data_IF_706233089101
#
_entry.id   IF_706233089101
#
_cell.length_a   1.000
_cell.length_b   1.000
_cell.length_c   1.000
_cell.angle_alpha   90.00
_cell.angle_beta   90.00
_cell.angle_gamma   90.00
#
_symmetry.space_group_name_H-M   'P 1'
#
loop_
_entity.id
_entity.type
_entity.pdbx_description
1 polymer ?
#
# COMPACT_ATOMS: atom_id res chain seq x y z
N UNK A 1 19.88 7.73 -6.34
CA UNK A 1 19.45 6.81 -6.13
C UNK A 1 17.88 6.77 -6.77
N UNK A 2 18.05 5.19 -6.95
CA UNK A 2 16.59 4.20 -7.73
C UNK A 2 15.74 4.69 -6.58
N UNK A 3 14.03 5.10 -7.50
CA UNK A 3 12.62 5.32 -6.74
C UNK A 3 12.16 4.66 -7.09
N UNK A 4 12.48 4.31 -8.21
CA UNK A 4 11.46 2.55 -8.55
C UNK A 4 11.17 2.42 -9.94
N UNK A 5 10.55 1.18 -10.38
CA UNK A 5 9.98 0.78 -11.60
C UNK A 5 8.39 1.40 -11.97
N UNK A 6 8.42 2.09 -12.98
CA UNK A 6 7.21 2.47 -13.16
C UNK A 6 6.50 1.14 -14.40
N UNK A 7 5.41 1.10 -14.82
CA UNK A 7 4.51 0.33 -14.86
C UNK A 7 3.90 0.64 -15.76
N UNK A 8 3.67 0.75 -16.95
CA UNK A 8 2.75 1.09 -18.30
C UNK A 8 1.71 -0.18 -18.58
N UNK A 9 0.62 -0.04 -17.93
CA UNK A 9 -0.76 -1.24 -18.44
C UNK A 9 -1.71 -0.89 -19.43
N UNK A 10 -1.47 -1.36 -20.27
CA UNK A 10 -1.92 -1.22 -22.06
C UNK A 10 -3.43 -0.90 -21.84
N UNK A 11 -4.00 -0.06 -22.64
CA UNK A 11 -5.57 0.07 -22.42
C UNK A 11 -6.25 -1.17 -22.95
N UNK A 12 -7.26 -1.54 -22.12
CA UNK A 12 -8.71 -3.04 -22.99
C UNK A 12 -7.12 -3.90 -21.99
N UNK A 13 -7.03 -4.13 -21.20
CA UNK A 13 -6.56 -5.09 -20.08
C UNK A 13 -7.66 -5.55 -19.66
N UNK A 14 -8.16 -6.69 -19.85
CA UNK A 14 -9.12 -6.97 -18.59
C UNK A 14 -9.19 -7.05 -17.55
N UNK A 15 -10.61 -6.52 -16.34
CA UNK A 15 -10.78 -6.10 -15.27
C UNK A 15 -9.51 -6.82 -13.96
N UNK A 16 -8.80 -5.99 -13.50
CA UNK A 16 -7.82 -6.84 -12.67
C UNK A 16 -8.50 -7.12 -12.06
N UNK A 17 -7.42 -8.82 -11.46
CA UNK A 17 -7.49 -9.94 -10.62
C UNK A 17 -8.02 -9.76 -9.39
N UNK A 18 -7.47 -8.47 -9.07
CA UNK A 18 -7.24 -7.91 -7.48
C UNK A 18 -8.53 -6.79 -7.31
N UNK A 19 -9.08 -6.51 -6.72
CA UNK A 19 -9.37 -4.60 -6.74
C UNK A 19 -10.44 -4.36 -5.69
N UNK A 20 -10.57 -3.21 -5.79
CA UNK A 20 -11.48 -2.45 -4.82
C UNK A 20 -12.95 -2.68 -5.17
N UNK A 21 -14.04 -2.68 -4.85
CA UNK A 21 -15.32 -2.33 -5.00
C UNK A 21 -15.69 -1.58 -4.06
N UNK A 22 -16.74 -0.27 -4.45
CA UNK A 22 -17.62 0.39 -3.33
C UNK A 22 -19.39 -0.15 -3.49
N UNK A 23 -20.01 -0.49 -2.53
CA UNK A 23 -21.20 -0.95 -2.55
C UNK A 23 -22.48 0.61 -2.26
N UNK A 24 -21.91 1.78 -1.93
CA UNK A 24 -22.28 2.71 -1.27
C UNK A 24 -22.90 2.37 0.01
N UNK A 25 -23.11 3.61 0.80
CA UNK A 25 -23.08 3.76 2.59
C UNK A 25 -21.91 3.64 3.13
N UNK A 26 -20.66 4.03 2.48
CA UNK A 26 -19.67 3.98 2.69
C UNK A 26 -18.95 1.88 3.56
N UNK A 27 -19.56 1.41 2.39
CA UNK A 27 -18.89 0.00 2.06
C UNK A 27 -18.19 -0.23 1.52
N UNK A 28 -17.06 -1.20 1.30
CA UNK A 28 -15.95 -1.54 0.44
C UNK A 28 -16.00 -3.10 0.58
N UNK A 29 -15.50 -3.18 -0.85
CA UNK A 29 -15.21 -4.83 -0.60
C UNK A 29 -13.58 -4.85 -1.56
N UNK A 30 -13.46 -5.68 -1.02
CA UNK A 30 -11.68 -6.08 -1.76
C UNK A 30 -11.73 -7.22 -2.01
N UNK A 31 -12.09 -7.75 -3.36
CA UNK A 31 -12.09 -8.82 -4.02
C UNK A 31 -10.94 -9.72 -4.93
N UNK A 32 -10.31 -10.37 -4.69
CA UNK A 32 -9.68 -11.08 -5.59
C UNK A 32 -10.18 -11.80 -6.60
N UNK A 33 -10.45 -12.24 -7.93
CA UNK A 33 -11.04 -12.52 -9.31
C UNK A 33 -12.54 -12.88 -8.28
N UNK A 34 -13.67 -13.69 -8.21
CA UNK A 34 -13.98 -13.94 -7.49
C UNK A 34 -14.57 -14.09 -6.05
N UNK A 35 -13.29 -14.09 -5.45
CA UNK A 35 -12.64 -14.08 -3.90
C UNK A 35 -12.75 -12.74 -2.83
N UNK A 36 -13.91 -13.08 -2.41
CA UNK A 36 -14.18 -11.65 -1.16
C UNK A 36 -12.94 -12.34 -0.59
N UNK A 37 -12.36 -10.79 -0.04
CA UNK A 37 -10.67 -10.82 0.49
C UNK A 37 -10.76 -10.40 1.86
N UNK A 38 -11.55 -9.05 1.52
CA UNK A 38 -11.57 -7.65 3.04
C UNK A 38 -12.94 -7.34 2.98
N UNK A 39 -13.74 -7.08 3.53
CA UNK A 39 -15.15 -6.36 4.02
C UNK A 39 -14.48 -5.29 4.91
N UNK A 40 -14.82 -3.92 4.12
CA UNK A 40 -15.05 -2.59 5.09
C UNK A 40 -16.07 -1.87 5.13
N UNK A 41 -16.02 -0.83 6.11
CA UNK A 41 -16.70 0.12 6.36
C UNK A 41 -16.07 1.30 6.72
N UNK A 42 -16.31 2.54 6.46
CA UNK A 42 -16.04 3.74 6.32
C UNK A 42 -16.81 4.24 7.54
N UNK A 43 -16.10 4.84 9.04
CA UNK A 43 -17.23 5.24 9.98
C UNK A 43 -17.88 6.60 9.70
N UNK A 44 -18.75 7.29 10.09
CA UNK A 44 -19.52 8.45 9.53
C UNK A 44 -19.01 9.48 9.99
N UNK A 45 -18.12 9.54 10.65
CA UNK A 45 -17.14 10.85 11.19
C UNK A 45 -16.00 10.95 10.84
N UNK A 46 -15.53 9.58 9.52
CA UNK A 46 -14.46 9.30 8.97
C UNK A 46 -12.99 9.48 10.09
N UNK A 47 -13.49 8.83 10.95
CA UNK A 47 -12.12 8.75 12.09
C UNK A 47 -11.15 7.27 11.69
N UNK A 48 -12.05 6.19 10.70
CA UNK A 48 -11.71 5.33 10.34
C UNK A 48 -12.11 4.12 9.89
N UNK A 49 -11.82 2.96 9.45
CA UNK A 49 -12.60 1.46 8.80
C UNK A 49 -12.67 0.19 9.48
N UNK A 50 -13.82 0.27 9.86
CA UNK A 50 -13.95 -1.25 10.42
C UNK A 50 -14.02 -2.04 9.26
N UNK A 51 -13.32 -2.89 9.50
CA UNK A 51 -12.91 -4.51 8.43
C UNK A 51 -12.82 -5.59 8.99
N UNK A 52 -13.13 -6.01 8.05
CA UNK A 52 -13.04 -8.32 8.04
C UNK A 52 -12.75 -8.68 6.93
N UNK A 53 -11.27 -9.58 7.60
CA UNK A 53 -11.00 -10.68 6.34
C UNK A 53 -11.09 -11.60 6.38
N UNK A 54 -11.15 -12.07 5.36
CA UNK A 54 -11.31 -13.97 4.51
C UNK A 54 -10.03 -14.30 4.61
N UNK A 55 -9.89 -15.74 4.59
CA UNK A 55 -9.36 -16.43 4.55
C UNK A 55 -8.83 -16.87 2.89
N UNK A 56 -9.40 -15.68 2.17
CA UNK A 56 -9.70 -16.43 0.76
C UNK A 56 -8.44 -15.73 -0.24
N UNK A 57 -7.61 -14.73 0.45
CA UNK A 57 -6.86 -14.19 -0.15
C UNK A 57 -5.54 -15.07 -0.87
N UNK A 58 -4.93 -15.10 -1.73
CA UNK A 58 -3.49 -15.72 -2.35
C UNK A 58 -2.55 -15.16 -2.89
N UNK A 59 -1.41 -15.07 -2.37
CA UNK A 59 -0.72 -13.99 -3.12
C UNK A 59 -0.19 -14.31 -4.44
N UNK A 60 -0.29 -13.09 -5.04
CA UNK A 60 -0.38 -12.79 -7.10
C UNK A 60 1.31 -13.41 -7.21
N UNK A 61 2.55 -13.43 -6.30
CA UNK A 61 3.89 -14.05 -6.20
C UNK A 61 3.70 -15.56 -6.23
N UNK A 62 4.71 -16.20 -6.62
CA UNK A 62 5.02 -17.59 -6.49
C UNK A 62 6.28 -17.92 -5.09
N UNK A 63 6.51 -18.95 -4.76
CA UNK A 63 6.83 -19.03 -3.32
C UNK A 63 8.43 -18.84 -4.06
N UNK A 64 8.83 -17.66 -3.24
CA UNK A 64 10.55 -17.43 -3.61
C UNK A 64 11.59 -18.37 -2.95
N UNK A 65 12.14 -18.84 -3.82
CA UNK A 65 13.06 -20.06 -3.82
C UNK A 65 14.59 -19.21 -3.01
N UNK A 66 15.25 -19.51 -2.11
CA UNK A 66 16.09 -19.41 -0.78
C UNK A 66 17.45 -18.60 -2.27
N UNK A 67 18.17 -19.70 -3.27
CA UNK A 67 18.94 -19.25 -4.26
C UNK A 67 18.56 -18.38 -4.74
N UNK A 68 17.24 -17.78 -4.85
CA UNK A 68 17.09 -16.76 -6.05
C UNK A 68 17.42 -15.60 -5.01
N UNK A 69 16.48 -15.62 -3.53
CA UNK A 69 17.08 -14.59 -2.96
C UNK A 69 18.89 -14.04 -2.75
N UNK A 70 19.60 -15.36 -2.48
CA UNK A 70 20.85 -15.07 -2.20
C UNK A 70 21.44 -13.99 -3.74
N UNK A 71 20.78 -14.41 -4.80
CA UNK A 71 21.06 -14.08 -6.28
C UNK A 71 21.08 -12.31 -6.43
N UNK A 72 19.56 -12.16 -5.86
CA UNK A 72 19.34 -10.90 -5.89
C UNK A 72 19.40 -10.38 -4.67
N UNK A 73 20.41 -10.27 -4.02
CA UNK A 73 20.14 -9.65 -2.53
C UNK A 73 20.72 -8.41 -2.21
N UNK A 74 20.71 -7.78 -1.87
CA UNK A 74 20.68 -5.99 -1.19
C UNK A 74 20.49 -5.26 -3.09
N UNK A 75 19.69 -5.39 -4.36
CA UNK A 75 19.82 -5.20 -5.60
C UNK A 75 17.95 -5.38 -5.61
N UNK A 76 17.33 -3.70 -5.02
CA UNK A 76 16.12 -3.32 -5.20
C UNK A 76 15.53 -3.25 -6.84
N UNK A 77 16.01 -3.04 -7.46
CA UNK A 77 15.85 -2.98 -9.15
C UNK A 77 15.75 -4.45 -9.59
N UNK A 78 16.45 -5.30 -9.59
CA UNK A 78 16.01 -6.42 -9.98
C UNK A 78 15.09 -6.76 -8.87
N UNK A 79 14.77 -6.81 -7.77
CA UNK A 79 13.63 -7.09 -7.03
C UNK A 79 12.17 -6.79 -8.25
N UNK A 80 12.38 -5.27 -8.08
CA UNK A 80 11.49 -4.33 -8.86
C UNK A 80 11.03 -5.29 -10.16
N UNK A 81 11.81 -5.29 -10.68
CA UNK A 81 11.56 -6.17 -12.31
C UNK A 81 11.76 -7.54 -12.35
N UNK A 82 11.34 -8.35 -11.12
CA UNK A 82 10.60 -9.65 -10.80
C UNK A 82 9.67 -9.47 -10.48
N UNK A 83 9.50 -8.77 -9.90
CA UNK A 83 7.68 -8.60 -8.75
C UNK A 83 6.84 -7.76 -9.89
N UNK A 84 7.11 -6.80 -10.67
CA UNK A 84 6.36 -6.17 -11.97
C UNK A 84 6.18 -7.77 -13.01
N UNK A 85 7.06 -8.31 -13.16
CA UNK A 85 6.99 -9.79 -14.47
C UNK A 85 5.59 -10.54 -13.04
N UNK A 86 5.80 -11.13 -12.11
CA UNK A 86 5.12 -11.66 -11.57
C UNK A 86 3.93 -10.93 -11.18
N UNK A 87 3.14 -9.25 -11.05
CA UNK A 87 2.18 -8.74 -11.52
C UNK A 87 1.75 -8.88 -12.56
N UNK A 88 2.34 -8.83 -13.16
CA UNK A 88 2.23 -8.65 -14.60
C UNK A 88 1.54 -10.32 -15.23
N UNK A 89 1.72 -11.52 -15.04
CA UNK A 89 1.70 -12.57 -15.41
C UNK A 89 0.39 -13.31 -14.65
N UNK A 90 -0.22 -12.43 -13.31
CA UNK A 90 -0.79 -12.73 -12.14
C UNK A 90 -2.30 -12.64 -12.36
N UNK A 91 -2.97 -13.77 -12.79
CA UNK A 91 -4.56 -13.46 -12.92
C UNK A 91 -5.25 -11.99 -11.49
N UNK A 92 -4.09 -12.66 -10.33
CA UNK A 92 -4.79 -12.13 -9.13
C UNK A 92 -4.22 -10.88 -8.42
N UNK A 93 -3.30 -10.57 -9.69
CA UNK A 93 -2.91 -9.18 -9.70
C UNK A 93 -3.81 -7.69 -9.52
N UNK A 94 -3.06 -6.93 -9.16
CA UNK A 94 -3.98 -5.63 -8.60
C UNK A 94 -3.92 -4.71 -10.25
N UNK A 95 -3.14 -4.66 -10.63
CA UNK A 95 -2.55 -4.36 -11.90
C UNK A 95 -3.42 -4.16 -12.89
N UNK A 96 -3.90 -2.94 -13.55
CA UNK A 96 -4.90 -2.65 -14.01
C UNK A 96 -4.42 -1.36 -15.19
N UNK A 97 -5.66 -1.22 -16.25
CA UNK A 97 -4.85 0.01 -16.87
C UNK A 97 -4.76 1.57 -16.45
N UNK A 98 -3.24 2.05 -17.01
CA UNK A 98 -3.04 2.64 -16.62
C UNK A 98 -1.41 2.47 -16.03
N UNK A 99 -0.71 3.86 -16.08
CA UNK A 99 0.49 4.06 -15.00
C UNK A 99 0.61 3.73 -13.65
N UNK A 100 1.54 2.66 -13.53
CA UNK A 100 1.74 2.11 -11.87
C UNK A 100 3.31 2.74 -11.45
N UNK A 101 3.57 2.48 -10.20
CA UNK A 101 4.33 2.54 -9.57
C UNK A 101 5.41 1.35 -8.50
N UNK A 102 6.44 0.81 -8.86
CA UNK A 102 7.10 0.10 -7.86
C UNK A 102 7.95 0.50 -7.09
N UNK A 103 7.82 1.33 -5.98
CA UNK A 103 8.74 2.23 -5.03
C UNK A 103 9.57 1.38 -4.50
N UNK A 104 10.77 1.87 -3.77
CA UNK A 104 11.60 0.83 -3.15
C UNK A 104 11.60 2.11 -1.79
N UNK A 105 10.93 1.49 -0.82
CA UNK A 105 10.88 2.26 0.26
C UNK A 105 11.97 1.65 1.14
N UNK A 106 12.74 2.65 1.66
CA UNK A 106 13.61 1.70 2.46
C UNK A 106 13.93 2.37 4.05
N UNK A 107 12.53 2.90 4.84
CA UNK A 107 12.32 3.68 5.65
C UNK A 107 10.76 3.41 6.18
N UNK A 108 10.68 2.15 6.39
CA UNK A 108 9.81 1.46 8.04
C UNK A 108 10.41 1.81 9.26
N UNK A 109 10.70 2.71 9.69
CA UNK A 109 11.71 3.03 11.55
C UNK A 109 10.09 3.06 12.08
N UNK A 110 9.72 1.82 13.01
CA UNK A 110 8.69 1.73 13.59
C UNK A 110 7.49 0.46 13.05
N UNK A 111 8.48 -0.08 11.96
CA UNK A 111 6.96 -0.64 10.97
C UNK A 111 6.15 -1.78 12.06
N UNK A 112 6.31 -2.15 13.54
CA UNK A 112 5.81 -3.18 14.09
C UNK A 112 4.81 -2.34 14.52
N UNK A 113 5.01 -1.11 15.01
CA UNK A 113 3.42 0.06 15.19
C UNK A 113 2.72 0.41 14.43
N UNK A 114 2.94 0.02 13.20
CA UNK A 114 2.25 0.48 11.65
C UNK A 114 1.61 -0.97 11.40
N UNK A 115 2.29 -2.25 12.03
CA UNK A 115 1.06 -3.31 11.59
C UNK A 115 -0.32 -3.48 12.33
N UNK A 116 -1.39 -3.50 11.09
CA UNK A 116 -2.56 -3.28 11.68
C UNK A 116 -2.93 -4.62 12.61
N UNK A 117 -3.81 -4.68 13.52
CA UNK A 117 -3.86 -5.79 14.37
C UNK A 117 -5.36 -6.45 14.36
N UNK A 118 -5.81 -7.07 14.97
CA UNK A 118 -7.06 -8.33 14.58
C UNK A 118 -6.79 -8.97 13.51
N UNK A 119 -7.66 -10.41 13.74
CA UNK A 119 -7.92 -11.06 12.54
C UNK A 119 -9.13 -11.99 13.14
N UNK A 120 -9.97 -12.50 12.22
CA UNK A 120 -10.77 -11.62 10.65
C UNK A 120 -11.29 -10.01 10.81
N UNK A 121 -11.91 -9.86 11.92
CA UNK A 121 -11.98 -8.07 12.48
C UNK A 121 -10.78 -7.56 12.75
N UNK A 122 -10.83 -6.21 12.48
CA UNK A 122 -10.38 -5.21 13.19
C UNK A 122 -10.86 -3.93 13.13
N UNK A 123 -9.95 -2.61 13.14
CA UNK A 123 -10.21 -1.42 12.62
C UNK A 123 -8.52 -1.04 12.36
N UNK A 124 -9.13 0.44 11.35
CA UNK A 124 -7.94 1.36 10.88
C UNK A 124 -8.47 2.41 11.44
N UNK A 125 -7.63 3.23 12.45
CA UNK A 125 -7.50 4.32 12.63
C UNK A 125 -6.71 5.45 11.82
N UNK A 126 -7.21 6.37 11.45
CA UNK A 126 -6.83 7.50 10.22
C UNK A 126 -6.27 8.78 10.85
N UNK A 127 -6.40 8.55 12.32
CA UNK A 127 -6.08 9.40 13.57
C UNK A 127 -4.55 9.50 14.01
N UNK A 128 -4.73 7.58 14.68
CA UNK A 128 -3.42 7.51 15.49
C UNK A 128 -2.85 7.14 14.72
N UNK A 129 -2.51 7.10 13.14
CA UNK A 129 -0.96 6.85 12.57
C UNK A 129 -0.62 7.96 11.43
N UNK A 130 -1.03 9.49 11.95
CA UNK A 130 -0.37 10.49 11.13
C UNK A 130 0.87 10.62 10.33
N UNK A 131 1.16 9.37 10.54
CA UNK A 131 2.61 9.05 9.97
C UNK A 131 2.09 8.03 8.32
N UNK A 132 1.18 7.83 8.02
CA UNK A 132 1.21 7.78 6.87
C UNK A 132 1.21 6.16 5.83
N UNK A 133 1.71 5.17 6.91
CA UNK A 133 2.37 3.56 6.55
C UNK A 133 1.65 2.41 7.38
N UNK A 134 -0.11 2.97 7.54
CA UNK A 134 -0.51 1.39 8.19
C UNK A 134 -0.25 0.14 7.27
N UNK A 135 0.33 -0.88 7.93
CA UNK A 135 0.47 -2.13 7.19
C UNK A 135 -0.79 -3.22 7.21
N UNK A 136 -1.59 -3.32 6.67
CA UNK A 136 -2.52 -4.87 6.98
C UNK A 136 -2.37 -6.00 6.21
N UNK A 137 -1.91 -6.97 6.43
CA UNK A 137 -1.84 -8.16 6.63
C UNK A 137 -3.06 -8.49 5.95
N UNK A 138 -3.28 -8.79 4.30
CA UNK A 138 -4.55 -9.91 3.87
C UNK A 138 -4.67 -11.36 4.51
N UNK A 139 -3.77 -11.72 5.25
CA UNK A 139 -3.74 -13.27 6.05
C UNK A 139 -3.60 -13.13 7.39
N UNK A 140 -3.81 -14.10 8.53
CA UNK A 140 -3.49 -14.28 9.31
C UNK A 140 -1.86 -14.06 9.22
N UNK A 141 -1.15 -13.07 10.40
CA UNK A 141 0.32 -13.10 10.21
C UNK A 141 0.98 -14.77 10.63
N UNK A 142 1.68 -15.55 10.35
CA UNK A 142 2.16 -16.71 10.66
C UNK A 142 3.06 -17.01 11.92
N UNK A 143 3.06 -17.95 12.95
CA UNK A 143 3.25 -17.73 13.76
C UNK A 143 4.81 -18.10 13.91
N UNK A 144 5.93 -17.57 15.15
CA UNK A 144 7.30 -17.96 14.90
C UNK A 144 8.40 -18.98 14.33
N UNK A 145 7.11 -19.98 15.32
CA UNK A 145 7.51 -21.46 14.70
C UNK A 145 7.48 -21.61 13.38
N UNK A 146 6.91 -20.99 12.24
CA UNK A 146 6.19 -21.61 10.98
C UNK A 146 7.33 -22.16 10.31
N UNK A 147 7.89 -22.78 9.42
CA UNK A 147 9.04 -23.46 8.97
C UNK A 147 9.59 -21.88 7.96
N UNK A 148 8.47 -22.00 7.40
CA UNK A 148 8.63 -20.80 6.37
C UNK A 148 9.34 -19.08 7.25
N UNK A 149 8.94 -18.99 8.20
CA UNK A 149 9.32 -18.08 8.83
C UNK A 149 11.09 -18.65 9.57
N UNK A 150 11.05 -19.71 10.12
CA UNK A 150 12.20 -19.89 10.68
C UNK A 150 13.08 -19.79 9.32
N UNK A 151 12.99 -20.52 7.99
CA UNK A 151 14.25 -20.10 6.68
C UNK A 151 14.26 -18.49 6.72
N UNK A 152 13.29 -17.53 6.63
CA UNK A 152 12.93 -16.19 6.29
C UNK A 152 14.04 -15.81 7.69
N UNK A 153 13.60 -16.21 8.60
CA UNK A 153 15.02 -15.69 10.02
C UNK A 153 16.65 -15.77 9.28
N UNK A 154 16.35 -16.86 8.89
CA UNK A 154 17.82 -17.28 8.40
C UNK A 154 18.65 -15.93 7.36
N UNK A 155 17.52 -16.04 6.58
CA UNK A 155 17.78 -14.91 5.48
C UNK A 155 17.97 -13.35 5.74
N UNK A 156 17.36 -12.90 7.16
CA UNK A 156 17.42 -11.90 7.82
C UNK A 156 18.41 -11.61 8.07
N UNK A 157 19.01 -12.66 8.89
CA UNK A 157 20.69 -12.69 9.35
C UNK A 157 22.00 -12.48 8.36
N UNK A 158 21.57 -13.10 7.32
CA UNK A 158 22.18 -13.00 6.24
C UNK A 158 22.05 -11.76 5.20
N UNK A 159 21.26 -11.52 5.52
CA UNK A 159 21.17 -9.77 5.13
C UNK A 159 20.21 -10.07 2.83
N UNK A 160 19.63 -11.24 3.08
CA UNK A 160 19.28 -11.52 1.88
C UNK A 160 17.82 -11.89 1.45
N UNK A 161 17.23 -11.25 2.83
CA UNK A 161 15.79 -11.47 2.79
C UNK A 161 14.93 -11.01 1.12
N UNK A 162 14.25 -11.16 0.73
CA UNK A 162 13.55 -10.70 -0.16
C UNK A 162 12.65 -9.43 0.02
N UNK A 163 12.20 -8.43 -1.02
CA UNK A 163 11.81 -7.87 0.12
C UNK A 163 9.89 -7.76 -0.15
N UNK A 164 8.96 -7.01 0.89
CA UNK A 164 7.65 -7.65 1.42
C UNK A 164 7.01 -6.72 -0.31
N UNK A 165 6.05 -7.52 -0.80
CA UNK A 165 5.48 -6.52 -1.83
C UNK A 165 4.26 -6.12 -0.81
N UNK A 166 3.97 -4.32 -0.79
CA UNK A 166 3.11 -3.77 -0.45
C UNK A 166 2.05 -3.21 -1.48
N UNK A 167 0.61 -2.65 -1.70
CA UNK A 167 -0.26 -2.30 -1.93
C UNK A 167 -0.93 -1.38 -1.30
N UNK A 168 -0.16 0.12 -2.00
CA UNK A 168 -1.35 1.14 -1.22
C UNK A 168 -2.87 1.08 -1.91
N UNK A 169 -3.40 1.27 -0.81
CA UNK A 169 -5.14 1.36 -1.22
C UNK A 169 -5.45 2.64 -0.44
N UNK A 170 -5.99 3.83 -1.13
CA UNK A 170 -6.25 5.17 -0.60
C UNK A 170 -7.79 5.04 -0.01
N UNK A 171 -8.61 4.45 -0.44
CA UNK A 171 -9.83 4.29 0.53
C UNK A 171 -9.72 3.37 1.43
N UNK A 172 -8.52 3.08 1.95
CA UNK A 172 -8.46 2.26 3.27
C UNK A 172 -7.64 3.36 3.63
N UNK A 173 -6.80 4.27 3.36
CA UNK A 173 -5.52 4.94 3.99
C UNK A 173 -4.02 4.49 4.57
N UNK A 174 -4.51 2.97 3.80
CA UNK A 174 -3.48 1.97 4.16
C UNK A 174 -2.51 0.99 3.04
N UNK A 175 -1.38 0.54 3.33
CA UNK A 175 -0.58 -0.52 2.38
C UNK A 175 -1.06 -1.99 2.96
N UNK A 176 -1.88 -2.75 2.18
CA UNK A 176 -1.57 -4.00 1.87
C UNK A 176 -0.57 -4.62 2.07
N UNK A 177 -0.59 -6.27 2.31
CA UNK A 177 0.41 -7.01 2.28
C UNK A 177 -0.10 -7.79 0.81
N UNK A 178 0.50 -7.98 0.12
CA UNK A 178 0.09 -8.99 -1.26
C UNK A 178 1.00 -10.16 -1.27
N UNK A 179 2.51 -9.94 -0.66
CA UNK A 179 3.25 -10.90 -0.71
C UNK A 179 4.15 -10.65 0.29
N UNK A 180 4.90 -11.43 1.42
CA UNK A 180 6.01 -11.80 1.91
C UNK A 180 5.39 -11.49 3.75
N UNK A 181 3.95 -12.03 4.16
CA UNK A 181 3.33 -11.93 5.18
C UNK A 181 4.37 -12.76 6.18
N UNK A 182 5.08 -14.04 5.52
CA UNK A 182 5.94 -14.63 6.26
C UNK A 182 7.61 -14.10 6.41
N UNK A 183 7.79 -13.21 5.40
CA UNK A 183 8.95 -12.27 5.68
C UNK A 183 9.19 -11.17 6.53
N UNK A 184 7.74 -10.21 5.98
CA UNK A 184 7.23 -9.23 7.16
C UNK A 184 6.94 -10.29 9.22
N UNK A 185 6.86 -11.30 8.92
CA UNK A 185 7.17 -11.88 10.31
C UNK A 185 8.35 -12.64 10.88
N UNK A 186 9.18 -13.04 9.75
CA UNK A 186 10.51 -13.05 10.17
C UNK A 186 11.49 -11.84 10.41
N UNK A 187 11.26 -11.02 9.84
CA UNK A 187 11.51 -9.65 9.92
C UNK A 187 10.91 -8.88 11.59
N UNK A 188 9.98 -9.61 11.58
CA UNK A 188 9.65 -8.94 13.22
C UNK A 188 10.65 -9.66 14.28
N UNK A 189 10.35 -11.29 14.07
CA UNK A 189 11.26 -12.12 15.20
C UNK A 189 12.97 -11.49 15.38
N UNK A 190 13.18 -10.66 14.54
CA UNK A 190 14.59 -10.83 14.23
C UNK A 190 14.82 -9.14 14.80
N UNK A 191 13.60 -8.52 14.96
CA UNK A 191 13.78 -7.14 15.46
C UNK A 191 14.37 -6.22 14.00
N UNK A 192 14.34 -6.79 12.55
CA UNK A 192 15.37 -6.12 11.90
C UNK A 192 14.26 -5.25 10.88
N UNK A 193 14.30 -4.57 10.18
CA UNK A 193 13.57 -3.85 8.82
C UNK A 193 13.73 -4.56 8.05
N UNK A 194 12.24 -4.93 7.43
CA UNK A 194 12.22 -5.56 6.17
C UNK A 194 12.68 -4.35 5.20
N UNK A 195 13.68 -5.14 3.87
CA UNK A 195 13.03 -4.21 2.22
C UNK A 195 11.75 -4.73 2.13
N UNK A 196 11.36 -3.34 1.66
CA UNK A 196 10.04 -3.22 0.88
C UNK A 196 9.53 -2.97 -0.19
N UNK A 197 9.17 -3.34 -1.08
CA UNK A 197 8.55 -2.48 -2.49
C UNK A 197 6.77 -2.73 -2.46
N UNK A 198 6.63 -1.16 -2.77
CA UNK A 198 5.86 -0.41 -2.87
C UNK A 198 4.80 -0.37 -3.87
N UNK A 199 3.54 -1.13 -4.10
CA UNK A 199 3.03 -0.80 -5.90
C UNK A 199 1.87 0.28 -5.40
N UNK A 200 1.74 1.21 -6.31
CA UNK A 200 0.72 2.06 -6.10
C UNK A 200 0.57 3.04 -7.40
N UNK A 201 -0.79 3.27 -7.67
CA UNK A 201 -1.28 4.05 -9.18
C UNK A 201 -0.05 5.60 -9.29
N UNK A 202 0.62 5.10 -10.33
CA UNK A 202 0.98 6.80 -10.46
C UNK A 202 0.43 7.88 -11.90
N UNK A 203 0.75 9.04 -11.74
CA UNK A 203 0.45 9.69 -12.38
C UNK A 203 0.40 9.35 -13.70
N UNK A 204 -0.18 9.65 -14.70
CA UNK A 204 -0.20 9.37 -16.42
C UNK A 204 0.99 10.16 -16.83
N UNK A 205 1.28 9.41 -17.53
CA UNK A 205 2.53 9.81 -18.10
C UNK A 205 2.38 11.68 -18.59
N UNK A 206 1.17 11.20 -20.07
CA UNK A 206 0.41 12.51 -20.18
C UNK A 206 0.29 13.71 -19.14
N UNK A 207 -0.51 13.16 -18.34
CA UNK A 207 -1.01 14.53 -17.27
C UNK A 207 0.64 14.81 -16.16
N UNK A 208 1.46 13.91 -15.87
CA UNK A 208 2.88 14.35 -15.43
C UNK A 208 3.75 15.24 -16.28
N UNK A 209 3.45 15.18 -17.20
CA UNK A 209 4.19 16.16 -18.70
C UNK A 209 3.62 17.49 -17.96
N UNK A 210 2.08 17.73 -18.51
CA UNK A 210 1.57 19.31 -17.85
C UNK A 210 2.13 19.09 -16.92
N UNK A 211 1.92 18.75 -16.02
CA UNK A 211 2.68 19.04 -14.48
C UNK A 211 4.23 19.42 -14.47
N UNK A 212 5.18 18.85 -14.71
CA UNK A 212 5.55 19.28 -14.76
C UNK A 212 6.53 20.47 -15.88
N UNK A 213 5.76 20.61 -16.77
CA UNK A 213 6.02 21.75 -17.56
C UNK A 213 5.27 22.88 -16.99
N UNK A 214 4.49 23.22 -16.04
CA UNK A 214 3.99 24.01 -15.10
C UNK A 214 4.55 24.09 -13.93
N UNK A 215 5.88 23.40 -13.55
CA UNK A 215 6.34 23.96 -12.59
C UNK A 215 7.38 24.37 -12.81
N UNK A 216 8.18 24.21 -13.94
CA UNK A 216 9.67 24.37 -14.66
C UNK A 216 8.87 25.45 -15.08
N UNK A 217 7.60 25.65 -15.41
CA UNK A 217 7.24 27.38 -16.06
C UNK A 217 7.19 28.26 -14.72
N UNK A 218 7.18 28.35 -13.65
CA UNK A 218 7.01 28.90 -12.18
C UNK A 218 8.01 28.73 -11.76
N UNK A 219 9.51 27.99 -12.14
CA UNK A 219 10.93 28.27 -11.98
C UNK A 219 11.29 29.25 -12.97
N UNK A 220 11.11 28.94 -14.22
CA UNK A 220 11.90 30.38 -14.81
C UNK A 220 10.93 31.88 -14.52
N UNK A 221 9.85 31.63 -14.13
CA UNK A 221 9.16 33.08 -13.61
C UNK A 221 9.81 33.28 -11.77
N UNK A 222 9.99 32.53 -11.22
CA UNK A 222 11.07 32.89 -10.00
C UNK A 222 12.74 33.27 -10.29
N UNK A 223 13.11 32.85 -10.99
CA UNK A 223 14.63 32.88 -12.04
C UNK A 223 14.04 34.85 -12.22
N UNK A 224 13.47 34.64 -13.19
CA UNK A 224 13.26 36.32 -13.77
C UNK A 224 13.25 37.44 -12.97
N UNK A 225 12.77 36.80 -11.98
CA UNK A 225 11.98 37.40 -10.45
C UNK A 225 13.33 38.07 -9.67
N UNK A 226 14.10 37.16 -9.44
CA UNK A 226 15.08 36.96 -9.23
C UNK A 226 16.41 37.60 -9.15
N UNK A 227 16.42 37.90 -10.89
CA UNK A 227 17.58 38.29 -11.61
C UNK A 227 16.66 39.97 -11.92
N UNK A 228 15.32 40.32 -11.74
CA UNK A 228 15.02 41.62 -12.01
C UNK A 228 15.36 42.22 -10.28
N UNK A 229 15.17 41.36 -9.22
CA UNK A 229 15.92 42.12 -7.31
C UNK A 229 16.88 41.99 -7.65
N UNK A 230 17.99 41.31 -8.28
CA UNK A 230 19.48 41.81 -8.56
C UNK A 230 19.70 43.01 -9.71
N UNK A 231 19.08 42.88 -10.24
CA UNK A 231 19.59 44.29 -10.57
C UNK A 231 19.26 45.66 -10.20
N UNK A 232 18.19 45.83 -8.97
CA UNK A 232 17.59 46.79 -8.44
C UNK A 232 18.67 46.94 -7.09
N UNK A 233 18.88 45.77 -6.69
CA UNK A 233 19.44 45.69 -5.55
C UNK A 233 21.03 45.13 -4.94
N UNK A 234 21.59 44.97 -6.18
CA UNK A 234 22.87 44.36 -6.55
C UNK A 234 22.78 42.93 -5.88
N UNK A 235 24.65 42.44 -5.42
CA UNK A 235 24.53 41.09 -5.56
C UNK A 235 24.39 40.76 -4.10
N UNK A 236 23.59 41.55 -3.10
CA UNK A 236 23.17 41.03 -1.69
C UNK A 236 22.47 40.66 -1.78
N UNK A 237 20.95 40.13 -3.36
CA UNK A 237 20.19 39.33 -3.80
C UNK A 237 20.86 38.28 -4.25
N UNK A 238 20.31 36.65 -3.63
CA UNK A 238 20.94 35.35 -3.81
C UNK A 238 20.66 35.27 -5.11
N UNK A 239 21.54 34.68 -5.67
CA UNK A 239 21.50 33.78 -6.85
C UNK A 239 20.09 33.03 -6.95
N UNK A 240 19.04 32.85 -7.88
CA UNK A 240 17.56 32.46 -7.65
C UNK A 240 17.88 30.74 -8.16
N UNK A 241 19.00 30.47 -8.67
CA UNK A 241 19.29 28.95 -9.23
C UNK A 241 19.18 28.51 -7.55
N UNK A 242 20.61 28.90 -6.92
CA UNK A 242 20.85 28.11 -5.26
C UNK A 242 19.87 28.10 -4.70
N UNK A 243 18.70 28.94 -5.03
CA UNK A 243 17.68 29.24 -4.11
C UNK A 243 16.34 28.29 -4.83
N UNK A 244 15.81 28.81 -5.97
CA UNK A 244 14.48 27.77 -6.40
C UNK A 244 14.81 26.70 -6.77
N UNK A 245 16.15 26.60 -6.85
CA UNK A 245 16.74 24.98 -8.14
C UNK A 245 16.22 24.15 -7.37
N UNK A 246 16.76 23.58 -5.76
CA UNK A 246 16.55 22.65 -4.95
C UNK A 246 15.05 22.40 -4.24
N UNK A 247 14.32 23.08 -4.90
CA UNK A 247 12.70 23.47 -4.41
C UNK A 247 12.11 22.58 -5.77
N UNK A 248 12.65 23.19 -7.13
CA UNK A 248 11.96 22.42 -8.08
C UNK A 248 12.46 20.81 -8.55
N UNK A 249 13.90 20.88 -7.77
CA UNK A 249 13.99 19.15 -7.83
C UNK A 249 13.16 18.01 -6.91
N UNK A 250 12.90 18.74 -6.19
CA UNK A 250 11.86 18.35 -4.90
C UNK A 250 10.70 17.81 -5.30
N UNK A 251 10.07 19.12 -5.94
CA UNK A 251 8.88 19.49 -6.67
C UNK A 251 8.59 18.01 -7.64
N UNK A 252 9.71 18.33 -8.64
CA UNK A 252 9.60 16.87 -9.78
C UNK A 252 9.92 15.89 -9.11
N UNK A 253 10.67 15.33 -8.45
CA UNK A 253 10.52 13.99 -7.57
C UNK A 253 9.43 13.82 -6.93
N UNK A 254 8.55 14.57 -6.60
CA UNK A 254 7.84 14.50 -5.88
C UNK A 254 6.47 13.76 -6.42
N UNK A 255 6.48 14.74 -7.63
CA UNK A 255 5.54 14.73 -8.91
C UNK A 255 5.44 13.23 -9.73
N UNK A 256 6.68 12.65 -9.70
CA UNK A 256 7.09 11.32 -10.39
C UNK A 256 6.70 10.11 -9.29
N UNK A 257 6.76 10.58 -7.84
CA UNK A 257 6.36 9.51 -6.96
C UNK A 257 4.94 9.17 -6.31
N UNK A 258 4.50 10.27 -6.73
CA UNK A 258 3.36 10.94 -6.22
C UNK A 258 2.15 9.81 -6.40
N UNK A 259 1.67 8.63 -4.85
CA UNK A 259 0.64 8.01 -4.81
C UNK A 259 -0.95 8.58 -5.03
N UNK A 260 -1.24 8.08 -6.44
CA UNK A 260 -2.83 8.41 -6.90
C UNK A 260 -3.93 7.54 -6.39
N UNK A 261 -4.88 7.97 -6.26
CA UNK A 261 -6.44 7.46 -5.58
C UNK A 261 -6.11 6.00 -6.60
N UNK A 262 -6.57 5.26 -5.90
CA UNK A 262 -6.84 3.93 -6.20
C UNK A 262 -8.08 3.48 -7.13
N UNK A 263 -8.47 3.36 -7.71
CA UNK A 263 -9.97 3.21 -8.58
C UNK A 263 -10.58 2.11 -7.82
N UNK A 264 -11.92 2.34 -7.73
CA UNK A 264 -12.97 1.97 -6.63
C UNK A 264 -13.87 1.37 -7.57
N UNK A 265 -14.20 0.17 -8.08
CA UNK A 265 -15.80 -0.07 -8.80
C UNK A 265 -17.05 -0.14 -7.92
N UNK A 266 -17.81 -0.06 -8.76
CA UNK A 266 -19.08 -0.01 -8.40
C UNK A 266 -19.88 -1.21 -8.33
N UNK A 267 -20.11 -1.89 -6.54
CA UNK A 267 -20.28 -3.58 -6.83
C UNK A 267 -21.54 -3.87 -7.40
N UNK A 268 -21.21 -4.88 -8.15
CA UNK A 268 -23.14 -4.81 -8.66
C UNK A 268 -23.99 -5.61 -8.03
N UNK A 269 -24.98 -4.91 -7.56
CA UNK A 269 -26.18 -5.33 -6.69
C UNK A 269 -25.87 -4.04 -5.04
N UNK A 270 -24.91 -3.41 -5.59
CA UNK A 270 -24.90 -2.81 -4.43
C UNK A 270 -24.54 -2.79 -3.08
N UNK A 271 -25.47 -2.62 -2.15
CA UNK A 271 -25.75 -2.71 -0.35
C UNK A 271 -26.07 -4.20 -0.36
N UNK A 272 -27.08 -4.74 -1.11
CA UNK A 272 -27.76 -5.90 -0.76
C UNK A 272 -26.86 -6.83 -1.36
N UNK A 273 -25.74 -6.96 -2.22
CA UNK A 273 -24.99 -7.85 -2.44
C UNK A 273 -23.83 -7.82 -1.21
N UNK A 274 -23.36 -6.72 -1.16
CA UNK A 274 -22.20 -6.23 0.19
C UNK A 274 -22.40 -7.03 1.62
N UNK A 275 -23.87 -7.37 1.80
CA UNK A 275 -24.52 -7.36 2.94
C UNK A 275 -24.91 -9.00 2.95
N UNK A 276 -25.11 -9.64 1.55
CA UNK A 276 -25.14 -10.88 1.22
C UNK A 276 -23.66 -11.38 1.69
N UNK A 277 -22.78 -11.08 1.15
CA UNK A 277 -21.24 -11.57 1.24
C UNK A 277 -21.07 -11.55 2.50
N UNK A 278 -21.00 -10.23 3.36
CA UNK A 278 -20.47 -10.47 4.55
C UNK A 278 -21.26 -10.97 5.43
N UNK A 279 -22.31 -11.65 5.00
CA UNK A 279 -23.42 -12.56 5.90
C UNK A 279 -22.56 -14.23 5.70
N UNK A 280 -22.17 -13.90 4.36
CA UNK A 280 -21.90 -15.30 4.13
C UNK A 280 -20.41 -15.55 5.10
N UNK A 281 -19.63 -14.77 4.84
CA UNK A 281 -18.00 -14.23 5.62
C UNK A 281 -17.94 -14.57 6.74
N UNK A 282 -19.51 -14.18 7.54
CA UNK A 282 -19.29 -14.27 9.20
C UNK A 282 -19.42 -15.45 9.93
N UNK A 283 -20.85 -16.19 8.64
CA UNK A 283 -21.01 -17.54 8.94
C UNK A 283 -19.78 -18.31 8.76
N UNK A 284 -19.21 -18.33 8.39
CA UNK A 284 -17.73 -18.98 7.83
C UNK A 284 -17.03 -19.09 8.69
N UNK A 285 -17.00 -17.99 9.37
CA UNK A 285 -15.52 -18.11 10.81
C UNK A 285 -16.43 -18.45 11.98
N UNK A 286 -17.08 -18.21 12.19
CA UNK A 286 -18.28 -18.94 13.27
C UNK A 286 -18.13 -20.67 13.28
N UNK A 287 -18.21 -20.68 12.17
CA UNK A 287 -17.92 -22.78 11.86
C UNK A 287 -16.29 -22.57 12.34
N UNK A 288 -15.41 -22.32 12.13
CA UNK A 288 -14.15 -22.29 12.70
C UNK A 288 -13.66 -21.68 13.78
N UNK A 289 -14.44 -21.29 14.20
CA UNK A 289 -14.25 -20.86 15.83
C UNK A 289 -14.84 -22.03 17.23
N UNK A 290 -15.27 -23.08 16.38
CA UNK A 290 -15.40 -24.16 17.84
C UNK A 290 -14.08 -25.31 18.23
N UNK A 291 -13.02 -24.08 17.97
CA UNK A 291 -12.05 -25.21 18.55
C UNK A 291 -11.36 -23.96 19.92
N UNK A 292 -12.23 -23.87 20.81
CA UNK A 292 -10.78 -23.03 21.96
C UNK A 292 -11.46 -21.81 22.09
N UNK A 293 -11.93 -21.73 23.56
CA UNK A 293 -12.75 -20.98 24.00
C UNK A 293 -12.68 -18.82 23.52
N UNK A 294 -14.14 -18.77 23.80
CA UNK A 294 -14.41 -17.27 23.70
C UNK A 294 -14.67 -16.91 24.67
N UNK A 295 -14.40 -15.28 25.46
CA UNK A 295 -15.52 -14.76 25.76
C UNK A 295 -16.37 -13.72 24.69
N UNK A 296 -17.80 -14.10 25.40
CA UNK A 296 -18.39 -13.21 24.48
C UNK A 296 -18.51 -11.58 24.89
N UNK A 297 -18.63 -10.74 24.40
CA UNK A 297 -19.08 -9.33 24.23
C UNK A 297 -19.95 -9.07 23.66
N UNK A 298 -21.25 -8.49 23.75
CA UNK A 298 -22.36 -8.08 22.93
C UNK A 298 -21.75 -6.62 23.03
N UNK A 299 -22.11 -6.24 21.92
CA UNK A 299 -21.78 -4.60 22.01
C UNK A 299 -23.14 -3.84 22.98
N UNK A 300 -22.47 -3.00 23.70
CA UNK A 300 -23.06 -2.33 24.60
C UNK A 300 -23.71 -1.11 24.79
N UNK A 301 -24.89 -0.88 23.95
CA UNK A 301 -25.33 0.47 24.03
C UNK A 301 -25.18 1.37 25.88
N UNK A 302 -24.93 2.82 25.53
CA UNK A 302 -25.19 3.54 26.63
C UNK A 302 -24.43 5.03 26.05
N UNK A 303 -24.73 6.08 26.90
CA UNK A 303 -24.34 7.64 26.35
C UNK A 303 -23.49 8.26 26.71
N UNK A 304 -23.72 9.32 25.76
CA UNK A 304 -22.73 11.09 26.04
C UNK A 304 -22.38 11.31 27.68
N UNK A 305 -21.45 12.00 27.40
CA UNK A 305 -20.67 12.90 28.88
C UNK A 305 -20.21 13.63 28.20
N UNK A 306 -20.94 15.43 27.98
CA UNK A 306 -20.17 16.55 27.63
C UNK A 306 -19.22 17.13 29.27
N UNK A 307 -18.11 17.32 29.48
CA UNK A 307 -17.60 18.35 29.81
C UNK A 307 -15.94 18.48 29.34
#
# INVERSE_FOLDING_TARGET
MWTGLALEVEEGRPRPGFGVFTAGGRRLLLAQQERPVLLAVVEEGLGGVDFWRTDAYRSCVPPLRADTARTLAGDPQRWAHRFARHLDESPGSPLHEGRWLLSYESRLAGWREMLVEGHPGGYLDWHLHSTGWEVLPLRPMPGPDDGRVKAYRKQVREGTLPPVLLWWVSGLDCHLVLDGHARLAAAMAESAEPPVLELHRAMQSDDLAVRVEEEVSFYEDELARYAALRAVHGPTVPDGTGVAGPQLARLLSDLEARQQLTWARPLPGGVEEWRRIAGAAFRGAGNCATSHDAPAREPSNCPRGLR
#
